data_IF_340543453603
#
_entry.id   IF_340543453603
#
_cell.length_a   1.000
_cell.length_b   1.000
_cell.length_c   1.000
_cell.angle_alpha   90.00
_cell.angle_beta   90.00
_cell.angle_gamma   90.00
#
_symmetry.space_group_name_H-M   'P 1'
#
loop_
_entity.id
_entity.type
_entity.pdbx_description
1 polymer ?
#
# COMPACT_ATOMS: atom_id res chain seq x y z
N UNK A 1 62.65 46.61 32.43
CA UNK A 1 62.86 45.67 31.84
C UNK A 1 61.41 45.13 31.45
N UNK A 2 60.72 45.16 30.03
CA UNK A 2 60.03 44.36 29.31
C UNK A 2 59.33 43.95 29.34
N UNK A 3 58.26 43.95 29.54
CA UNK A 3 56.68 43.68 28.01
C UNK A 3 56.34 42.53 28.36
N UNK A 4 55.04 42.45 28.48
CA UNK A 4 54.13 42.20 27.42
C UNK A 4 52.46 41.99 27.96
N UNK A 5 51.52 43.13 27.81
CA UNK A 5 49.87 42.18 27.96
C UNK A 5 49.66 41.75 26.59
N UNK A 6 49.33 40.31 27.19
CA UNK A 6 48.14 39.46 26.02
C UNK A 6 47.04 39.65 26.36
N UNK A 7 46.17 40.67 25.90
CA UNK A 7 44.65 40.94 26.06
C UNK A 7 44.42 39.70 25.34
N UNK A 8 43.85 38.47 25.78
CA UNK A 8 42.84 37.47 24.91
C UNK A 8 41.49 38.38 24.54
N UNK A 9 41.14 38.59 23.59
CA UNK A 9 39.58 38.74 23.12
C UNK A 9 39.03 37.83 22.89
N UNK A 10 37.93 37.80 23.94
CA UNK A 10 37.01 36.30 23.91
C UNK A 10 35.85 36.81 22.53
N UNK A 11 35.94 36.90 21.54
CA UNK A 11 35.18 37.06 20.69
C UNK A 11 33.90 36.08 20.46
N UNK A 12 32.95 36.08 21.13
CA UNK A 12 31.58 35.62 21.43
C UNK A 12 31.13 35.81 20.23
N UNK A 13 31.45 34.87 18.95
CA UNK A 13 30.30 34.39 17.86
C UNK A 13 29.34 34.03 18.46
N UNK A 14 28.28 34.55 18.74
CA UNK A 14 26.69 34.36 18.91
C UNK A 14 25.88 34.05 17.98
N UNK A 15 26.81 33.14 17.01
CA UNK A 15 26.14 32.46 15.30
C UNK A 15 24.42 32.15 16.63
N UNK A 16 23.76 32.81 16.28
CA UNK A 16 22.31 32.60 16.24
C UNK A 16 22.21 30.68 15.46
N UNK A 17 22.54 29.81 16.18
CA UNK A 17 21.91 28.56 15.84
C UNK A 17 20.39 28.52 16.17
N UNK A 18 19.42 28.90 14.88
CA UNK A 18 17.98 28.64 15.37
C UNK A 18 17.38 26.82 15.31
N UNK A 19 18.06 26.22 16.56
CA UNK A 19 17.69 24.93 17.20
C UNK A 19 16.57 25.41 17.19
N UNK A 20 15.55 25.14 15.95
CA UNK A 20 14.21 25.03 15.91
C UNK A 20 13.66 23.93 16.36
N UNK A 21 12.72 23.05 17.69
CA UNK A 21 12.39 22.37 18.09
C UNK A 21 11.66 21.09 16.76
N UNK A 22 12.72 20.57 16.36
CA UNK A 22 11.86 19.05 15.25
C UNK A 22 10.15 18.84 15.45
N UNK A 23 9.76 19.44 16.34
CA UNK A 23 8.18 19.20 16.44
C UNK A 23 7.56 20.16 17.32
N UNK A 24 6.86 21.40 16.28
CA UNK A 24 6.18 22.86 16.71
C UNK A 24 5.17 23.09 15.19
N UNK A 25 3.77 22.90 15.62
CA UNK A 25 2.72 23.06 14.91
C UNK A 25 3.33 24.17 13.78
N UNK A 26 3.47 24.45 13.03
CA UNK A 26 2.68 26.18 11.88
C UNK A 26 2.16 27.07 11.97
N UNK A 27 1.26 26.55 13.49
CA UNK A 27 -0.11 27.65 13.27
C UNK A 27 1.17 28.28 14.10
N UNK A 28 0.56 30.11 13.72
CA UNK A 28 1.12 30.82 14.14
C UNK A 28 2.83 31.73 13.65
N UNK A 29 3.30 30.89 12.79
CA UNK A 29 4.55 31.22 11.64
C UNK A 29 3.82 31.99 10.93
N UNK A 30 4.87 33.45 10.76
CA UNK A 30 4.65 34.36 9.71
C UNK A 30 4.54 33.56 8.60
N UNK A 31 4.90 34.91 7.20
CA UNK A 31 4.64 34.62 5.60
C UNK A 31 6.16 33.78 5.72
N UNK A 32 7.03 35.05 5.93
CA UNK A 32 8.81 34.56 5.98
C UNK A 32 9.39 33.18 6.59
N UNK A 33 8.56 33.05 7.26
CA UNK A 33 9.35 31.63 8.49
C UNK A 33 8.58 30.01 7.35
N UNK A 34 7.47 30.17 7.09
CA UNK A 34 6.42 29.56 6.45
C UNK A 34 7.34 29.36 5.08
N UNK A 35 7.72 30.36 4.21
CA UNK A 35 8.32 30.35 2.78
C UNK A 35 9.60 30.01 3.13
N UNK A 36 10.40 29.90 4.41
CA UNK A 36 11.85 29.08 4.64
C UNK A 36 11.51 27.76 5.03
N UNK A 37 10.68 27.20 5.47
CA UNK A 37 10.25 25.77 5.79
C UNK A 37 9.45 25.08 4.32
N UNK A 38 9.08 25.79 3.23
CA UNK A 38 8.42 25.91 2.36
C UNK A 38 9.53 25.57 1.46
N UNK A 39 10.31 26.31 1.48
CA UNK A 39 11.64 26.54 0.81
C UNK A 39 12.68 24.99 0.29
N UNK A 40 12.24 24.45 1.44
CA UNK A 40 13.03 22.87 2.01
C UNK A 40 11.96 21.74 1.49
N UNK A 41 11.20 22.28 1.21
CA UNK A 41 9.86 21.09 0.84
C UNK A 41 10.16 21.15 -0.72
N UNK A 42 10.45 20.49 -1.43
CA UNK A 42 10.53 20.08 -2.97
C UNK A 42 9.41 19.39 -3.10
N UNK A 43 8.56 20.34 -3.62
CA UNK A 43 7.52 20.11 -4.38
C UNK A 43 7.30 19.47 -5.54
N UNK A 44 6.81 17.84 -5.67
CA UNK A 44 7.25 17.16 -7.57
C UNK A 44 5.86 17.00 -7.79
N UNK A 45 5.06 17.50 -8.47
CA UNK A 45 3.76 17.31 -9.12
C UNK A 45 3.49 16.22 -9.58
N UNK A 46 2.30 15.23 -9.36
CA UNK A 46 2.33 13.77 -9.66
C UNK A 46 2.10 14.11 -11.35
N UNK A 47 3.08 13.18 -11.58
CA UNK A 47 3.08 13.29 -13.68
C UNK A 47 1.93 12.84 -14.02
N UNK A 48 1.65 12.72 -15.07
CA UNK A 48 0.43 11.64 -15.87
C UNK A 48 0.34 10.14 -15.58
N UNK A 49 -0.65 9.38 -14.66
CA UNK A 49 -0.43 8.18 -15.06
C UNK A 49 0.41 7.06 -16.01
N UNK A 50 0.92 6.11 -16.09
CA UNK A 50 1.38 5.41 -16.79
C UNK A 50 0.31 5.01 -17.80
N UNK A 51 0.37 4.76 -18.96
CA UNK A 51 -0.98 4.09 -19.91
C UNK A 51 -0.65 2.34 -19.96
N UNK A 52 -1.11 1.80 -20.35
CA UNK A 52 -1.21 -0.07 -20.49
C UNK A 52 0.23 -0.06 -21.20
N UNK A 53 0.52 -1.70 -20.99
CA UNK A 53 1.64 -1.90 -21.57
C UNK A 53 1.34 -2.35 -23.41
N UNK A 54 2.08 -2.14 -24.29
CA UNK A 54 1.84 -2.15 -25.66
C UNK A 54 2.24 -3.67 -26.10
N UNK A 55 2.78 -4.32 -24.98
CA UNK A 55 2.97 -5.93 -25.14
C UNK A 55 3.03 -6.74 -23.61
N UNK A 56 1.88 -7.04 -23.78
CA UNK A 56 1.55 -8.25 -22.37
C UNK A 56 1.88 -9.88 -23.05
N UNK A 57 2.57 -10.11 -23.60
CA UNK A 57 3.08 -11.41 -23.94
C UNK A 57 4.03 -11.69 -22.42
N UNK A 58 3.73 -13.28 -22.34
CA UNK A 58 4.80 -13.68 -21.19
C UNK A 58 5.81 -13.40 -21.47
N UNK A 59 6.76 -13.12 -20.63
CA UNK A 59 8.13 -12.73 -20.45
C UNK A 59 8.96 -13.09 -19.12
N UNK A 60 10.32 -13.11 -19.61
CA UNK A 60 11.30 -13.42 -18.31
C UNK A 60 11.30 -12.09 -17.63
N UNK A 61 10.90 -12.42 -16.49
CA UNK A 61 10.34 -10.95 -15.76
C UNK A 61 12.28 -11.18 -14.28
N UNK A 62 12.59 -12.19 -14.13
CA UNK A 62 13.60 -12.54 -13.33
C UNK A 62 14.79 -12.53 -14.22
N UNK A 63 15.08 -11.56 -14.63
CA UNK A 63 16.18 -11.31 -15.77
C UNK A 63 17.74 -10.91 -14.86
N UNK A 64 18.47 -10.71 -15.62
CA UNK A 64 19.72 -10.10 -15.47
C UNK A 64 19.80 -9.09 -15.14
N UNK A 65 18.60 -8.07 -15.33
CA UNK A 65 18.69 -6.59 -15.24
C UNK A 65 18.13 -5.91 -14.12
N UNK A 66 17.48 -7.23 -13.63
CA UNK A 66 16.49 -7.46 -12.40
C UNK A 66 16.77 -8.67 -11.32
N UNK A 67 17.94 -8.56 -10.99
CA UNK A 67 18.59 -9.84 -10.02
C UNK A 67 17.77 -9.68 -8.57
N UNK A 68 17.54 -10.20 -7.84
CA UNK A 68 17.35 -10.56 -6.54
C UNK A 68 18.74 -9.46 -6.06
N UNK A 69 18.67 -8.84 -5.29
CA UNK A 69 19.41 -8.71 -4.24
C UNK A 69 18.62 -8.87 -2.75
N UNK A 70 19.64 -8.78 -1.40
CA UNK A 70 19.18 -8.95 -0.05
C UNK A 70 18.83 -7.70 0.45
N UNK A 71 18.48 -7.28 1.52
CA UNK A 71 17.87 -6.08 1.82
C UNK A 71 19.02 -5.24 2.53
N UNK A 72 19.62 -4.10 2.06
CA UNK A 72 20.90 -3.25 2.77
C UNK A 72 19.93 -2.29 3.95
N UNK A 73 20.76 -1.99 5.37
CA UNK A 73 20.26 -1.18 5.96
C UNK A 73 19.44 0.07 5.36
N UNK A 74 18.35 -0.14 6.48
CA UNK A 74 17.11 1.27 5.68
C UNK A 74 16.42 1.22 4.28
N UNK A 75 16.36 -0.25 3.85
CA UNK A 75 15.30 -0.63 2.62
C UNK A 75 14.28 -1.10 3.56
N UNK A 76 13.08 -0.17 2.94
CA UNK A 76 11.69 -0.77 3.23
C UNK A 76 11.14 -2.23 2.90
N UNK A 77 10.46 -2.61 3.09
CA UNK A 77 9.39 -3.68 2.74
C UNK A 77 8.02 -3.76 3.97
N UNK A 78 6.92 -4.09 3.34
CA UNK A 78 5.68 -4.15 4.26
C UNK A 78 4.72 -4.91 3.82
N UNK A 79 3.51 -4.78 3.86
CA UNK A 79 2.82 -6.02 3.66
C UNK A 79 1.93 -6.98 2.56
N UNK A 80 2.74 -6.05 1.29
CA UNK A 80 2.34 -6.00 0.40
C UNK A 80 3.60 -7.15 -0.03
N UNK A 81 3.64 -8.64 -0.58
CA UNK A 81 4.44 -9.53 -1.27
C UNK A 81 4.85 -9.03 -2.46
N UNK A 82 3.73 -8.64 -3.30
CA UNK A 82 4.00 -8.06 -4.89
C UNK A 82 5.16 -6.98 -4.63
N UNK A 83 4.85 -5.82 -4.20
CA UNK A 83 5.52 -4.47 -3.98
C UNK A 83 7.52 -5.23 -3.58
N UNK A 84 7.00 -5.89 -2.39
CA UNK A 84 8.13 -6.27 -1.77
C UNK A 84 9.13 -7.23 -3.00
N UNK A 85 8.62 -7.53 -3.72
CA UNK A 85 9.51 -8.74 -4.54
C UNK A 85 9.76 -7.99 -5.88
N UNK A 86 9.07 -6.92 -6.58
CA UNK A 86 9.28 -6.01 -7.41
C UNK A 86 10.41 -5.13 -6.34
N UNK A 87 10.62 -4.34 -5.50
CA UNK A 87 11.43 -3.65 -4.56
C UNK A 87 12.97 -4.45 -4.83
N UNK A 88 13.12 -5.78 -4.04
CA UNK A 88 14.06 -6.76 -3.94
C UNK A 88 14.62 -7.07 -5.30
N UNK A 89 13.60 -6.71 -6.87
CA UNK A 89 14.61 -6.89 -7.60
C UNK A 89 14.68 -6.12 -8.43
N UNK A 90 14.59 -4.62 -8.20
CA UNK A 90 15.25 -3.67 -8.81
C UNK A 90 13.99 -2.87 -9.72
N UNK A 91 12.84 -3.63 -9.67
CA UNK A 91 11.80 -3.03 -10.71
C UNK A 91 11.20 -2.09 -10.42
N UNK A 92 11.05 -2.13 -8.92
CA UNK A 92 11.06 -0.67 -7.90
C UNK A 92 12.69 0.20 -7.15
N UNK A 93 12.60 1.47 -6.71
CA UNK A 93 13.93 1.39 -6.00
C UNK A 93 13.73 0.51 -5.05
N UNK A 94 15.07 -0.28 -4.57
CA UNK A 94 15.10 -1.01 -3.79
C UNK A 94 15.39 -0.87 -2.18
N UNK A 95 15.32 0.93 -1.83
CA UNK A 95 15.04 1.06 -0.56
C UNK A 95 13.70 1.18 -0.42
N UNK A 96 12.59 0.95 -1.01
CA UNK A 96 10.84 0.36 -0.86
C UNK A 96 10.77 1.95 -1.01
N UNK A 97 11.08 3.22 -2.03
CA UNK A 97 10.15 4.06 -1.57
C UNK A 97 10.38 4.51 -3.18
N UNK A 98 9.26 4.96 -3.82
CA UNK A 98 8.46 5.22 -5.03
C UNK A 98 7.61 6.47 -5.29
N UNK A 99 7.57 6.55 -6.48
CA UNK A 99 6.32 7.53 -7.20
C UNK A 99 5.16 6.86 -7.61
N UNK A 100 4.12 7.36 -7.04
CA UNK A 100 3.07 6.51 -7.95
C UNK A 100 3.13 5.69 -9.72
N UNK A 101 4.16 6.60 -10.25
CA UNK A 101 4.12 6.33 -11.54
C UNK A 101 5.29 4.87 -11.68
N UNK A 102 6.39 5.07 -10.86
CA UNK A 102 7.12 4.20 -11.26
C UNK A 102 6.13 2.37 -10.40
N UNK A 103 5.45 2.52 -9.32
CA UNK A 103 4.32 1.60 -8.60
C UNK A 103 3.97 1.02 -9.68
N UNK A 104 2.84 1.99 -10.65
CA UNK A 104 2.07 1.78 -12.02
C UNK A 104 2.63 0.68 -12.93
N UNK A 105 4.20 1.55 -13.30
CA UNK A 105 5.12 0.38 -14.23
C UNK A 105 5.11 -0.37 -13.79
N UNK A 106 6.10 -0.57 -12.47
CA UNK A 106 6.50 -1.70 -11.89
C UNK A 106 5.73 -3.02 -11.75
N UNK A 107 4.44 -3.01 -11.61
CA UNK A 107 3.30 -3.81 -11.12
C UNK A 107 3.22 -4.21 -12.35
N UNK A 108 2.60 -3.58 -13.74
CA UNK A 108 2.80 -3.80 -15.01
C UNK A 108 3.60 -4.51 -15.46
N UNK A 109 5.26 -4.14 -15.06
CA UNK A 109 5.97 -4.86 -16.05
C UNK A 109 5.92 -6.17 -15.53
N UNK A 110 6.30 -6.20 -14.02
CA UNK A 110 6.92 -7.07 -13.27
C UNK A 110 6.09 -8.07 -12.95
N UNK A 111 4.60 -7.88 -12.95
CA UNK A 111 3.61 -8.97 -13.38
C UNK A 111 2.62 -9.05 -14.21
N UNK A 112 2.26 -8.15 -14.97
CA UNK A 112 1.38 -7.64 -16.03
C UNK A 112 -0.22 -7.92 -15.43
N UNK A 113 -0.09 -6.93 -14.38
CA UNK A 113 -0.99 -6.12 -13.72
C UNK A 113 -1.99 -5.40 -14.76
N UNK A 114 -3.42 -5.26 -14.58
CA UNK A 114 -4.24 -4.59 -15.59
C UNK A 114 -3.88 -2.91 -15.39
N UNK A 115 -4.03 -2.48 -16.49
CA UNK A 115 -3.21 -0.92 -16.09
C UNK A 115 -4.07 -0.18 -14.94
N UNK A 116 -5.60 -0.41 -15.37
CA UNK A 116 -6.58 0.39 -14.29
C UNK A 116 -6.48 -0.27 -12.62
N UNK A 117 -6.52 -1.11 -12.99
CA UNK A 117 -6.20 -2.10 -10.97
C UNK A 117 -4.92 -1.20 -10.77
N UNK A 118 -3.75 -1.33 -11.44
CA UNK A 118 -2.12 -1.07 -11.32
C UNK A 118 -2.74 0.88 -10.81
N UNK A 119 -3.20 1.48 -11.58
CA UNK A 119 -3.65 2.98 -11.03
C UNK A 119 -4.57 3.10 -9.80
N UNK A 120 -5.06 1.94 -9.35
CA UNK A 120 -6.31 2.32 -8.90
C UNK A 120 -5.91 1.88 -7.45
N UNK A 121 -4.84 0.86 -7.22
CA UNK A 121 -4.66 0.49 -6.27
C UNK A 121 -3.42 1.66 -5.41
N UNK A 122 -2.47 1.89 -6.83
CA UNK A 122 -2.11 2.58 -6.55
C UNK A 122 -2.12 4.03 -5.98
N UNK A 123 -2.96 4.67 -6.27
CA UNK A 123 -3.49 5.84 -6.06
C UNK A 123 -4.23 5.63 -4.53
N UNK A 124 -5.24 5.07 -4.41
CA UNK A 124 -5.86 4.46 -3.35
C UNK A 124 -4.89 4.72 -2.26
N UNK A 125 -3.76 3.94 -2.31
CA UNK A 125 -2.78 3.96 -1.40
C UNK A 125 -2.22 4.86 -0.85
N UNK A 126 -1.79 5.78 -2.45
CA UNK A 126 -0.43 6.97 -2.25
C UNK A 126 -1.56 8.00 -1.53
N UNK A 127 -3.08 8.10 -1.63
CA UNK A 127 -3.85 9.11 -1.04
C UNK A 127 -3.60 9.04 0.20
N UNK A 128 -3.83 8.16 0.87
CA UNK A 128 -3.92 8.04 2.28
C UNK A 128 -2.54 8.03 3.23
N UNK A 129 -1.54 6.89 2.46
CA UNK A 129 -0.49 6.60 2.79
C UNK A 129 0.86 7.21 2.55
N UNK A 130 0.67 8.21 1.40
CA UNK A 130 1.70 8.70 0.79
C UNK A 130 1.91 10.24 1.09
N UNK A 131 3.43 10.86 0.98
CA UNK A 131 3.06 12.12 0.55
C UNK A 131 3.34 12.65 -0.36
N UNK A 132 1.70 13.76 -0.14
CA UNK A 132 1.11 14.01 -1.81
C UNK A 132 1.74 14.97 -2.11
N UNK A 133 2.72 15.93 -1.08
CA UNK A 133 4.07 17.10 -1.81
C UNK A 133 4.97 16.46 -2.90
N UNK A 134 5.60 15.74 -2.15
CA UNK A 134 6.86 15.21 -2.41
C UNK A 134 7.08 13.76 -3.81
N UNK A 135 5.45 13.55 -4.05
CA UNK A 135 5.15 12.41 -4.54
C UNK A 135 5.36 10.82 -5.06
N UNK A 136 5.96 10.81 -2.97
CA UNK A 136 6.44 9.80 -2.73
C UNK A 136 5.38 8.58 -1.85
N UNK A 137 5.78 7.46 -2.20
CA UNK A 137 5.17 6.66 -1.00
C UNK A 137 6.26 5.75 -0.52
N UNK A 138 6.29 5.19 0.41
CA UNK A 138 6.82 3.97 1.13
C UNK A 138 6.09 2.92 0.73
N UNK A 139 6.52 2.08 0.26
CA UNK A 139 5.94 0.23 0.50
C UNK A 139 6.09 -0.87 1.99
N UNK A 140 6.76 0.65 3.04
CA UNK A 140 6.65 -0.36 4.27
C UNK A 140 6.02 0.73 5.33
N UNK A 141 7.15 0.94 6.05
CA UNK A 141 6.73 2.11 7.47
C UNK A 141 6.75 3.63 7.09
N UNK A 142 7.10 4.21 7.95
CA UNK A 142 6.71 5.25 7.98
C UNK A 142 8.17 5.91 7.76
N UNK A 143 8.70 6.80 6.90
CA UNK A 143 10.06 7.14 7.05
C UNK A 143 10.68 8.59 6.67
N UNK A 144 11.24 9.50 6.68
CA UNK A 144 12.02 10.51 6.17
C UNK A 144 11.90 10.72 4.76
N UNK A 145 12.48 9.48 3.96
CA UNK A 145 12.76 9.52 2.64
C UNK A 145 11.31 9.82 1.90
N UNK A 146 10.37 9.65 1.97
CA UNK A 146 9.14 10.54 1.87
C UNK A 146 9.04 12.08 2.25
N UNK A 147 9.80 12.82 2.55
CA UNK A 147 9.64 14.01 3.15
C UNK A 147 9.42 14.68 4.25
N UNK A 148 9.28 15.38 4.64
CA UNK A 148 8.25 16.11 6.17
C UNK A 148 7.10 15.52 6.09
N UNK A 149 6.80 15.10 7.22
CA UNK A 149 4.96 14.37 7.26
C UNK A 149 4.00 15.56 7.11
N UNK A 150 2.80 15.30 6.29
CA UNK A 150 1.79 16.25 6.84
C UNK A 150 1.25 16.77 8.31
N UNK A 151 0.84 17.91 7.87
CA UNK A 151 0.05 17.91 9.20
C UNK A 151 -1.17 17.18 9.42
N UNK A 152 -1.18 16.65 10.88
CA UNK A 152 -1.96 15.81 11.29
C UNK A 152 -3.67 16.32 11.26
N UNK A 153 -4.73 15.48 10.74
CA UNK A 153 -4.75 13.91 11.15
C UNK A 153 -4.23 13.25 9.62
N UNK A 154 -3.51 13.95 8.67
CA UNK A 154 -2.90 13.07 7.84
C UNK A 154 -1.79 12.28 8.44
N UNK A 155 -1.32 11.30 7.73
CA UNK A 155 -0.32 10.34 8.10
C UNK A 155 0.82 10.17 7.66
N UNK A 156 1.18 10.09 5.80
CA UNK A 156 2.09 9.44 4.88
C UNK A 156 3.20 9.16 5.41
N UNK A 157 2.25 7.57 6.50
CA UNK A 157 3.08 6.53 7.14
C UNK A 157 3.37 5.30 6.74
N UNK A 158 3.23 5.42 5.08
CA UNK A 158 3.73 3.98 4.13
C UNK A 158 2.42 3.30 3.98
N UNK A 159 2.83 2.19 3.59
CA UNK A 159 1.39 0.90 3.80
C UNK A 159 2.02 0.05 4.87
N UNK A 160 2.18 0.50 5.83
CA UNK A 160 2.49 -0.70 7.27
C UNK A 160 1.00 0.36 8.31
N UNK A 161 0.79 1.33 7.55
CA UNK A 161 0.12 2.14 8.20
C UNK A 161 -1.71 1.53 8.24
N UNK A 162 -2.06 0.82 9.59
CA UNK A 162 -2.66 0.34 9.85
C UNK A 162 -4.68 0.94 9.21
N UNK A 163 -5.65 0.52 8.77
CA UNK A 163 -6.84 1.01 8.86
C UNK A 163 -7.46 1.73 7.64
N UNK A 164 -6.39 2.09 6.33
CA UNK A 164 -6.03 3.07 5.47
C UNK A 164 -5.89 2.23 4.26
N UNK A 165 -5.46 1.65 4.31
CA UNK A 165 -5.12 0.25 2.97
C UNK A 165 -4.93 -0.77 3.51
N UNK A 166 -4.01 -1.17 4.48
CA UNK A 166 -3.61 -2.71 5.24
C UNK A 166 -4.93 -2.30 6.03
N UNK A 167 -5.10 -3.73 6.26
CA UNK A 167 -5.84 -4.14 7.33
C UNK A 167 -5.94 -5.68 7.64
N UNK A 168 -6.60 -5.93 8.91
CA UNK A 168 -7.05 -7.27 9.18
C UNK A 168 -7.51 -8.54 8.56
N UNK A 169 -7.39 -9.58 8.59
CA UNK A 169 -7.41 -10.88 8.06
C UNK A 169 -6.47 -10.90 7.05
N UNK A 170 -5.52 -10.71 6.59
CA UNK A 170 -4.66 -10.68 5.92
C UNK A 170 -3.87 -12.33 5.98
N UNK A 171 -3.46 -12.47 4.69
CA UNK A 171 -3.12 -14.14 4.64
C UNK A 171 -1.94 -14.61 5.30
N UNK A 172 -0.57 -13.82 5.16
CA UNK A 172 0.08 -14.17 5.82
C UNK A 172 1.20 -12.73 6.66
N UNK A 173 0.13 -12.41 7.36
CA UNK A 173 0.77 -10.96 8.23
C UNK A 173 -0.42 -11.23 9.31
N UNK A 174 -0.14 -10.74 10.43
CA UNK A 174 -0.71 -10.58 11.57
C UNK A 174 -1.81 -9.32 11.63
N UNK A 175 -2.89 -9.59 12.41
CA UNK A 175 -3.46 -8.06 12.31
C UNK A 175 -2.61 -7.22 13.52
N UNK A 176 -2.74 -5.80 12.84
CA UNK A 176 -2.19 -4.65 13.48
C UNK A 176 -2.33 -4.76 15.37
N UNK A 177 -3.79 -5.27 15.59
CA UNK A 177 -3.84 -5.27 16.76
C UNK A 177 -2.74 -6.53 18.09
N UNK A 178 -2.36 -7.33 17.30
CA UNK A 178 -1.28 -8.39 17.46
C UNK A 178 -0.18 -8.16 17.32
N UNK A 179 0.45 -6.56 16.91
CA UNK A 179 1.33 -5.58 17.42
C UNK A 179 2.14 -5.91 15.88
N UNK A 180 2.16 -6.77 14.97
CA UNK A 180 2.70 -6.40 13.81
C UNK A 180 2.24 -6.75 12.36
N UNK A 181 1.72 -6.16 11.65
CA UNK A 181 0.94 -6.45 10.22
C UNK A 181 1.56 -6.74 9.09
N UNK A 182 2.97 -6.08 9.02
CA UNK A 182 3.60 -6.17 7.94
C UNK A 182 5.03 -7.06 7.51
N UNK A 183 5.29 -7.57 8.80
CA UNK A 183 6.40 -8.78 8.55
C UNK A 183 5.59 -10.22 8.39
N UNK A 184 6.46 -11.04 7.61
CA UNK A 184 6.06 -12.34 7.58
C UNK A 184 5.53 -13.18 8.09
N UNK A 185 4.72 -13.91 8.52
CA UNK A 185 4.61 -14.57 9.52
C UNK A 185 4.70 -16.28 9.27
N UNK A 186 5.23 -16.89 9.86
CA UNK A 186 5.50 -18.16 9.71
C UNK A 186 4.31 -19.27 10.03
N UNK A 187 3.87 -18.95 11.17
CA UNK A 187 2.09 -19.79 11.55
C UNK A 187 1.29 -19.25 10.49
N UNK A 188 0.85 -18.40 10.29
CA UNK A 188 0.13 -18.16 9.01
C UNK A 188 0.16 -18.60 7.59
N UNK A 189 1.43 -18.84 7.61
CA UNK A 189 1.98 -19.42 6.29
C UNK A 189 1.82 -20.94 6.79
N UNK A 190 2.33 -21.71 7.29
CA UNK A 190 1.97 -22.87 8.10
C UNK A 190 0.88 -23.61 7.80
N UNK A 191 -0.18 -22.89 8.14
CA UNK A 191 -1.83 -22.52 8.07
C UNK A 191 -2.38 -22.60 6.55
N UNK A 192 -1.39 -21.53 5.67
CA UNK A 192 -1.89 -21.83 4.35
C UNK A 192 -1.57 -23.32 3.59
N UNK A 193 -0.57 -23.64 4.04
CA UNK A 193 0.35 -24.73 3.21
C UNK A 193 -0.46 -25.77 3.89
N UNK A 194 -1.67 -25.79 5.03
CA UNK A 194 -2.21 -27.20 6.10
C UNK A 194 -3.78 -27.09 4.76
N UNK A 195 -4.03 -25.42 4.16
CA UNK A 195 -5.63 -25.06 4.03
C UNK A 195 -4.97 -25.97 2.31
N UNK A 196 -3.36 -25.52 1.57
CA UNK A 196 -3.33 -26.13 0.36
C UNK A 196 -3.29 -27.51 -0.16
N UNK A 197 -2.97 -28.20 1.25
CA UNK A 197 -3.03 -29.84 1.16
C UNK A 197 -4.32 -30.42 1.30
N UNK A 198 -5.40 -29.40 2.43
CA UNK A 198 -6.64 -29.99 2.43
C UNK A 198 -7.78 -29.81 1.25
N UNK A 199 -7.77 -28.55 0.52
CA UNK A 199 -8.47 -28.15 -0.14
C UNK A 199 -7.77 -27.98 -1.62
N UNK A 200 -6.33 -27.94 -2.09
CA UNK A 200 -6.25 -27.69 -3.39
C UNK A 200 -4.92 -28.78 -3.52
N UNK A 201 -5.10 -29.71 -2.82
CA UNK A 201 -3.79 -31.39 -3.26
C UNK A 201 -2.45 -30.86 -3.55
N UNK A 202 -1.90 -29.81 -2.43
CA UNK A 202 -0.88 -29.41 -2.27
C UNK A 202 -0.30 -27.63 -2.59
N UNK A 203 -1.58 -27.22 -3.44
CA UNK A 203 -0.94 -26.00 -4.67
C UNK A 203 -2.33 -25.25 -3.91
N UNK A 204 -2.01 -23.90 -3.90
CA UNK A 204 -2.72 -22.31 -3.69
C UNK A 204 -3.63 -22.52 -4.96
N UNK A 205 -4.68 -22.35 -5.05
CA UNK A 205 -5.88 -21.92 -5.99
C UNK A 205 -7.15 -21.31 -5.32
N UNK A 206 -8.03 -21.05 -6.60
CA UNK A 206 -9.59 -20.03 -5.41
C UNK A 206 -10.13 -21.00 -4.55
N UNK A 207 -10.06 -22.05 -4.62
CA UNK A 207 -11.17 -22.85 -3.65
C UNK A 207 -9.85 -22.77 -2.20
N UNK A 208 -8.84 -22.59 -2.26
CA UNK A 208 -7.96 -22.81 -0.85
C UNK A 208 -8.09 -21.16 -0.40
N UNK A 209 -7.89 -20.31 -1.30
CA UNK A 209 -8.17 -18.61 -1.28
C UNK A 209 -9.77 -18.66 -0.31
N UNK A 210 -10.25 -19.63 -0.91
CA UNK A 210 -12.02 -18.88 -0.12
C UNK A 210 -11.70 -19.68 1.12
N UNK A 211 -11.01 -20.60 1.73
CA UNK A 211 -11.43 -21.17 2.56
C UNK A 211 -10.41 -20.90 3.75
N UNK A 212 -9.16 -20.65 2.82
CA UNK A 212 -8.32 -20.13 4.22
C UNK A 212 -8.48 -18.44 4.58
N UNK A 213 -8.94 -17.63 3.48
CA UNK A 213 -9.89 -16.52 3.65
C UNK A 213 -10.75 -16.34 4.78
N UNK A 214 -11.54 -17.15 4.82
CA UNK A 214 -13.31 -17.18 5.74
C UNK A 214 -11.95 -17.73 6.91
N UNK A 215 -11.21 -18.63 7.05
CA UNK A 215 -10.06 -18.98 8.50
C UNK A 215 -10.11 -18.18 8.97
N UNK A 216 -8.79 -16.81 7.90
CA UNK A 216 -8.89 -16.10 8.71
C UNK A 216 -9.76 -14.99 9.36
N UNK A 217 -10.71 -14.67 8.75
CA UNK A 217 -11.72 -13.53 8.91
C UNK A 217 -12.33 -14.09 10.86
N UNK A 218 -12.38 -15.51 10.74
CA UNK A 218 -13.20 -16.19 11.98
C UNK A 218 -12.08 -16.20 13.11
N UNK A 219 -10.69 -15.81 12.56
CA UNK A 219 -9.51 -15.92 13.76
C UNK A 219 -9.25 -14.70 13.97
N UNK A 220 -9.52 -13.75 12.97
CA UNK A 220 -9.80 -12.48 13.66
C UNK A 220 -11.25 -11.70 14.45
N UNK A 221 -12.04 -12.09 14.02
CA UNK A 221 -13.35 -12.19 14.92
C UNK A 221 -13.37 -12.74 16.47
N UNK A 222 -12.19 -14.17 16.24
CA UNK A 222 -11.99 -14.74 17.85
C UNK A 222 -10.95 -13.80 18.61
N UNK A 223 -10.06 -13.10 18.18
CA UNK A 223 -8.98 -12.95 18.84
C UNK A 223 -8.56 -11.25 18.72
N UNK A 224 -9.43 -10.42 17.59
CA UNK A 224 -9.02 -9.42 17.51
C UNK A 224 -10.32 -8.43 18.15
N UNK A 225 -10.05 -7.65 19.42
CA UNK A 225 -11.98 -7.22 19.64
C UNK A 225 -11.74 -5.51 18.85
N UNK A 226 -10.81 -5.62 17.96
CA UNK A 226 -11.13 -4.50 17.03
C UNK A 226 -11.01 -4.49 15.75
N UNK A 227 -11.58 -6.18 15.48
CA UNK A 227 -11.15 -6.72 13.87
C UNK A 227 -12.18 -5.65 13.18
N UNK A 228 -11.76 -5.22 12.32
CA UNK A 228 -12.38 -4.42 10.89
C UNK A 228 -12.27 -5.13 9.71
N UNK A 229 -13.84 -5.30 9.04
CA UNK A 229 -13.91 -5.55 7.82
C UNK A 229 -14.57 -4.73 6.54
N UNK A 230 -14.77 -3.55 7.16
CA UNK A 230 -15.68 -2.47 6.30
C UNK A 230 -14.96 -2.33 5.43
N UNK A 231 -15.25 -1.75 4.00
CA UNK A 231 -14.83 -0.79 3.33
C UNK A 231 -14.22 0.00 3.45
N UNK A 232 -12.62 0.42 2.28
CA UNK A 232 -12.24 -0.21 1.62
C UNK A 232 -11.98 -2.15 2.11
N UNK A 233 -11.84 -2.32 3.43
CA UNK A 233 -10.89 -3.52 3.25
C UNK A 233 -11.58 -4.32 2.91
N UNK A 234 -12.68 -4.60 3.03
CA UNK A 234 -13.65 -6.06 2.59
C UNK A 234 -13.22 -6.72 1.21
N UNK A 235 -13.30 -5.43 0.16
CA UNK A 235 -12.63 -5.33 -1.22
C UNK A 235 -11.65 -5.65 -1.48
N UNK A 236 -9.97 -5.32 -0.76
CA UNK A 236 -9.36 -5.63 -0.60
C UNK A 236 -8.58 -6.95 0.05
N UNK A 237 -9.11 -7.22 0.97
CA UNK A 237 -8.73 -8.85 1.36
C UNK A 237 -9.52 -9.85 0.17
N UNK A 238 -10.34 -9.50 0.07
CA UNK A 238 -10.68 -10.92 -1.44
C UNK A 238 -10.02 -11.04 -2.50
N UNK A 239 -9.74 -9.60 -3.11
CA UNK A 239 -8.57 -9.05 -4.38
C UNK A 239 -7.52 -9.91 -3.92
N UNK A 240 -6.78 -9.48 -2.91
CA UNK A 240 -5.61 -9.75 -2.68
C UNK A 240 -5.66 -11.41 -2.01
N UNK A 241 -6.42 -12.08 -1.83
CA UNK A 241 -6.54 -13.56 -2.03
C UNK A 241 -6.70 -13.87 -3.38
N UNK A 242 -6.86 -13.59 -4.09
CA UNK A 242 -6.99 -14.03 -6.17
C UNK A 242 -5.66 -13.56 -6.29
N UNK A 243 -4.97 -12.57 -5.84
CA UNK A 243 -3.30 -12.18 -6.56
C UNK A 243 -2.35 -13.37 -6.37
N UNK A 244 -2.36 -14.41 -5.72
CA UNK A 244 -1.10 -15.44 -5.90
C UNK A 244 -1.47 -16.03 -7.19
N UNK A 245 -2.55 -16.28 -6.94
CA UNK A 245 -2.97 -16.92 -8.51
C UNK A 245 -3.18 -16.23 -9.84
N UNK A 246 -3.52 -14.82 -9.69
CA UNK A 246 -3.42 -13.88 -10.73
C UNK A 246 -1.90 -13.70 -11.14
N UNK A 247 -0.83 -13.32 -10.31
CA UNK A 247 0.30 -13.10 -10.31
C UNK A 247 1.59 -13.96 -9.77
N UNK A 248 1.50 -14.84 -9.16
CA UNK A 248 2.52 -15.11 -9.09
C UNK A 248 2.85 -16.94 -9.64
N UNK A 249 1.53 -17.24 -10.46
CA UNK A 249 2.02 -18.55 -10.99
C UNK A 249 2.95 -17.96 -12.60
N UNK A 250 3.81 -19.10 -12.97
CA UNK A 250 4.61 -19.00 -13.46
C UNK A 250 3.64 -18.47 -15.12
N UNK A 251 3.88 -17.58 -15.81
CA UNK A 251 3.08 -17.49 -16.80
C UNK A 251 3.14 -18.34 -18.36
N UNK A 252 4.22 -19.21 -17.90
CA UNK A 252 3.82 -20.52 -19.04
C UNK A 252 3.09 -21.34 -18.54
N UNK A 253 2.67 -21.85 -17.13
CA UNK A 253 1.31 -22.28 -16.65
C UNK A 253 -0.15 -21.85 -16.70
N UNK A 254 -0.96 -22.13 -16.87
CA UNK A 254 -2.33 -22.31 -17.30
C UNK A 254 -3.32 -22.59 -16.40
N UNK A 255 -2.90 -23.49 -15.45
CA UNK A 255 -3.45 -24.54 -14.66
C UNK A 255 -4.26 -23.91 -13.48
N UNK A 256 -4.19 -23.03 -13.25
CA UNK A 256 -4.15 -22.03 -11.97
C UNK A 256 -3.85 -22.51 -10.32
N UNK A 257 -2.71 -23.22 -10.76
CA UNK A 257 -2.58 -23.85 -9.35
C UNK A 257 -0.78 -23.50 -8.79
N UNK A 258 -1.05 -22.84 -7.83
CA UNK A 258 0.00 -21.67 -7.54
C UNK A 258 1.09 -23.26 -6.44
N UNK A 259 2.42 -23.33 -6.87
CA UNK A 259 3.02 -23.84 -5.87
C UNK A 259 3.63 -23.52 -4.69
N UNK A 260 3.68 -24.35 -3.64
CA UNK A 260 3.91 -23.73 -2.59
C UNK A 260 5.28 -23.00 -2.11
N UNK A 261 6.29 -23.88 -2.61
CA UNK A 261 7.76 -23.53 -3.01
C UNK A 261 7.83 -21.95 -3.62
N UNK A 262 6.78 -21.39 -4.86
CA UNK A 262 6.59 -19.94 -5.65
C UNK A 262 5.87 -19.20 -4.56
N UNK A 263 4.92 -19.68 -3.48
CA UNK A 263 4.19 -18.76 -2.83
C UNK A 263 5.00 -18.32 -1.60
N UNK A 264 5.86 -19.54 -1.34
CA UNK A 264 6.88 -18.67 0.02
C UNK A 264 8.20 -17.89 -0.15
N UNK A 265 8.42 -18.43 -1.70
CA UNK A 265 9.47 -16.88 -2.29
C UNK A 265 9.14 -15.64 -2.44
N UNK A 266 7.59 -15.78 -3.03
CA UNK A 266 7.06 -14.28 -3.02
C UNK A 266 6.59 -13.70 -1.44
N UNK A 267 6.15 -14.38 -0.68
CA UNK A 267 5.64 -14.12 0.39
C UNK A 267 6.58 -14.05 1.64
N UNK A 268 7.48 -14.37 1.54
CA UNK A 268 8.87 -14.32 2.43
C UNK A 268 9.71 -14.18 2.23
N UNK A 269 10.02 -14.56 0.72
CA UNK A 269 11.89 -14.15 0.55
C UNK A 269 11.65 -13.30 -0.26
N UNK A 270 10.76 -12.46 -0.86
CA UNK A 270 10.34 -11.28 -1.43
C UNK A 270 11.10 -11.85 -2.69
N UNK A 271 10.96 -12.92 -3.48
CA UNK A 271 11.69 -13.47 -4.18
C UNK A 271 11.03 -13.85 -5.82
N UNK A 272 11.05 -13.19 -7.04
CA UNK A 272 10.67 -14.54 -8.04
C UNK A 272 11.38 -15.53 -8.00
N UNK A 273 10.80 -16.70 -8.53
CA UNK A 273 11.21 -18.01 -8.56
C UNK A 273 12.54 -18.09 -9.51
N UNK A 274 13.67 -18.72 -9.61
CA UNK A 274 14.41 -18.67 -11.05
C UNK A 274 13.77 -19.33 -12.36
N UNK A 275 14.37 -18.35 -13.57
CA UNK A 275 13.66 -18.40 -14.63
C UNK A 275 11.85 -18.12 -14.35
N UNK A 276 11.33 -17.35 -13.40
CA UNK A 276 10.01 -16.89 -13.64
C UNK A 276 9.71 -15.78 -14.68
N UNK A 277 8.21 -16.54 -15.47
CA UNK A 277 7.78 -15.28 -16.20
C UNK A 277 6.71 -14.85 -16.08
N UNK A 278 6.59 -13.70 -16.17
CA UNK A 278 5.14 -12.89 -15.98
C UNK A 278 3.94 -13.63 -16.14
N UNK A 279 3.01 -13.25 -16.28
CA UNK A 279 1.26 -13.84 -17.36
C UNK A 279 1.51 -13.90 -18.38
N UNK A 280 1.19 -14.24 -19.30
CA UNK A 280 0.59 -14.15 -20.64
C UNK A 280 -0.67 -13.24 -20.16
N UNK A 281 -1.17 -11.82 -21.28
CA UNK A 281 -2.05 -11.25 -20.64
C UNK A 281 -1.97 -10.34 -19.67
N UNK A 282 -2.68 -9.04 -19.55
CA UNK A 282 -2.92 -8.52 -18.29
C UNK A 282 -4.20 -9.17 -17.73
N UNK A 283 -4.17 -8.82 -16.26
CA UNK A 283 -5.28 -9.43 -15.22
C UNK A 283 -5.42 -8.44 -14.47
N UNK A 284 -6.93 -8.40 -13.87
CA UNK A 284 -7.24 -7.53 -12.63
C UNK A 284 -7.18 -8.47 -11.64
N UNK A 285 -8.49 -7.93 -10.62
CA UNK A 285 -8.81 -8.85 -9.52
C UNK A 285 -9.64 -10.23 -9.41
N UNK A 286 -9.42 -10.60 -10.92
CA UNK A 286 -10.63 -11.83 -11.38
C UNK A 286 -10.12 -13.13 -10.26
N UNK A 287 -11.03 -13.50 -10.31
CA UNK A 287 -11.61 -14.51 -8.99
C UNK A 287 -12.26 -14.28 -7.67
N UNK A 288 -11.95 -12.76 -7.24
CA UNK A 288 -12.23 -12.15 -6.02
C UNK A 288 -13.77 -12.41 -5.65
N UNK A 289 -14.69 -12.18 -6.78
CA UNK A 289 -16.53 -12.48 -6.24
C UNK A 289 -16.17 -14.44 -6.18
N UNK A 290 -15.52 -14.82 -7.00
CA UNK A 290 -15.87 -16.51 -6.47
C UNK A 290 -14.90 -16.96 -5.21
N UNK A 291 -13.92 -16.64 -4.29
CA UNK A 291 -13.66 -16.49 -3.05
C UNK A 291 -14.44 -16.58 -2.42
N UNK A 292 -15.33 -15.05 -2.63
CA UNK A 292 -16.39 -14.13 -1.61
C UNK A 292 -17.40 -15.01 -1.47
N UNK A 293 -17.41 -16.06 -2.81
CA UNK A 293 -18.78 -16.33 -2.81
C UNK A 293 -18.66 -18.00 -2.00
N UNK A 294 -17.91 -18.57 -1.75
CA UNK A 294 -17.56 -19.74 -0.98
C UNK A 294 -18.19 -19.56 0.38
N UNK A 295 -17.90 -18.31 1.09
CA UNK A 295 -18.28 -18.26 2.37
C UNK A 295 -18.65 -16.39 2.44
N UNK A 296 -20.20 -16.33 1.94
CA UNK A 296 -20.40 -15.10 2.27
C UNK A 296 -20.16 -14.39 3.57
N UNK A 297 -19.50 -13.11 3.44
CA UNK A 297 -19.72 -12.68 4.53
C UNK A 297 -20.30 -10.76 4.32
N UNK A 298 -21.24 -10.25 5.50
CA UNK A 298 -21.10 -8.60 5.28
C UNK A 298 -20.11 -7.95 6.28
N UNK A 299 -19.77 -7.02 5.65
CA UNK A 299 -18.82 -5.85 6.04
C UNK A 299 -19.60 -5.41 7.18
N UNK A 300 -18.56 -5.39 8.50
CA UNK A 300 -18.46 -5.12 9.73
C UNK A 300 -17.34 -4.75 10.86
N UNK A 301 -17.45 -5.20 11.80
CA UNK A 301 -16.18 -4.55 12.95
C UNK A 301 -16.67 -5.49 14.00
N UNK A 302 -15.72 -5.72 15.12
CA UNK A 302 -15.77 -6.05 16.24
C UNK A 302 -15.72 -4.99 16.91
N UNK A 303 -17.10 -4.96 17.88
CA UNK A 303 -17.51 -4.09 19.23
C UNK A 303 -16.87 -3.62 20.13
N UNK A 304 -15.33 -3.33 20.38
CA UNK A 304 -14.60 -3.65 21.40
C UNK A 304 -14.61 -4.91 22.30
N UNK A 305 -14.42 -6.02 21.76
CA UNK A 305 -14.40 -7.19 22.36
C UNK A 305 -14.35 -8.41 21.50
N UNK A 306 -13.95 -9.41 21.41
CA UNK A 306 -13.47 -10.56 20.59
C UNK A 306 -15.13 -11.40 20.26
N UNK A 307 -15.02 -12.11 19.65
CA UNK A 307 -16.63 -13.18 19.42
C UNK A 307 -18.29 -11.90 18.91
N UNK A 308 -17.79 -10.54 18.43
CA UNK A 308 -18.96 -9.83 18.80
C UNK A 308 -19.02 -9.22 17.51
N UNK A 309 -18.68 -9.74 16.19
CA UNK A 309 -19.02 -8.58 14.72
C UNK A 309 -20.37 -8.26 14.47
N UNK A 310 -20.07 -7.25 14.42
CA UNK A 310 -21.27 -6.17 14.15
C UNK A 310 -21.71 -5.96 13.04
N UNK A 311 -22.46 -6.23 11.90
CA UNK A 311 -22.65 -5.66 10.92
C UNK A 311 -22.56 -4.23 10.70
N UNK A 312 -21.85 -3.57 9.70
CA UNK A 312 -21.94 -1.96 9.46
C UNK A 312 -22.75 -1.82 8.44
N UNK A 313 -24.41 -1.78 7.92
CA UNK A 313 -25.35 -1.28 7.09
C UNK A 313 -24.72 -0.04 5.94
N UNK A 314 -23.89 0.62 6.41
CA UNK A 314 -23.07 2.21 6.20
C UNK A 314 -22.06 1.52 5.57
N UNK A 315 -21.53 0.55 5.33
CA UNK A 315 -20.15 0.08 4.77
C UNK A 315 -21.25 -0.44 2.95
N UNK A 316 -20.00 0.39 2.08
CA UNK A 316 -20.20 -0.83 1.18
C UNK A 316 -19.64 -2.60 0.93
N UNK A 317 -20.61 -3.20 0.14
CA UNK A 317 -20.35 -4.67 0.18
C UNK A 317 -19.90 -4.47 -1.81
N UNK A 318 -19.62 -6.11 -1.44
CA UNK A 318 -19.06 -6.20 -2.94
C UNK A 318 -19.56 -5.89 -4.15
N UNK A 319 -20.65 -5.64 -4.05
CA UNK A 319 -21.87 -5.54 -5.31
C UNK A 319 -22.06 -3.56 -5.13
N UNK A 320 -21.42 -2.66 -4.45
CA UNK A 320 -22.05 -1.51 -4.02
C UNK A 320 -20.60 -0.61 -4.43
N UNK A 321 -19.75 -1.46 -5.49
CA UNK A 321 -18.41 -0.80 -6.02
C UNK A 321 -18.26 0.89 -5.83
N UNK A 322 -19.25 1.87 -6.45
CA UNK A 322 -19.45 3.34 -6.70
C UNK A 322 -19.35 3.77 -4.92
N UNK A 323 -20.25 3.25 -4.02
CA UNK A 323 -20.38 3.04 -3.07
C UNK A 323 -18.96 3.23 -2.15
N UNK A 324 -18.41 2.52 -2.51
CA UNK A 324 -16.89 2.12 -1.87
C UNK A 324 -16.37 3.28 -2.15
N UNK A 325 -15.74 3.73 -3.51
CA UNK A 325 -15.29 4.78 -4.18
C UNK A 325 -15.76 5.82 -3.54
N UNK A 326 -17.05 6.31 -3.37
CA UNK A 326 -17.60 7.68 -2.26
C UNK A 326 -17.41 7.74 -0.77
N UNK A 327 -17.33 6.36 -0.12
CA UNK A 327 -17.20 6.57 1.19
C UNK A 327 -15.54 6.48 1.22
N UNK A 328 -14.59 5.83 0.22
CA UNK A 328 -12.96 5.99 0.41
C UNK A 328 -12.76 7.82 0.29
N UNK A 329 -13.12 8.37 -0.96
CA UNK A 329 -13.18 9.65 -1.16
C UNK A 329 -13.70 10.55 0.10
N UNK A 330 -15.16 10.06 0.57
CA UNK A 330 -15.89 11.20 1.91
C UNK A 330 -15.19 10.90 3.22
N UNK A 331 -15.33 9.22 3.57
CA UNK A 331 -15.26 9.37 4.55
C UNK A 331 -13.40 8.67 5.28
N UNK A 332 -12.90 8.52 4.19
CA UNK A 332 -11.06 8.12 4.46
C UNK A 332 -10.31 9.27 4.01
N UNK A 333 -10.48 9.75 3.12
CA UNK A 333 -9.66 11.10 2.21
C UNK A 333 -10.00 12.55 3.21
N UNK A 334 -11.30 12.51 3.04
CA UNK A 334 -11.55 13.72 3.76
C UNK A 334 -11.65 14.03 5.26
N UNK A 335 -11.45 12.77 6.32
CA UNK A 335 -10.81 13.09 7.63
C UNK A 335 -9.50 12.81 7.34
N UNK A 336 -8.72 12.37 6.69
CA UNK A 336 -7.21 12.83 6.83
C UNK A 336 -6.80 13.96 5.96
N UNK A 337 -7.33 14.88 5.61
CA UNK A 337 -7.85 16.14 4.97
C UNK A 337 -8.76 16.63 5.21
N UNK A 338 -9.11 17.21 6.26
CA UNK A 338 -10.40 18.38 6.38
C UNK A 338 -10.51 19.75 5.62
N UNK A 339 -9.03 20.35 5.20
CA UNK A 339 -8.92 21.67 4.95
C UNK A 339 -7.73 21.74 4.45
N UNK A 340 -7.64 20.84 3.32
CA UNK A 340 -5.96 21.32 2.61
C UNK A 340 -6.22 22.48 1.86
N UNK A 341 -4.78 22.99 1.94
CA UNK A 341 -4.87 24.63 1.20
C UNK A 341 -3.33 24.51 0.19
N UNK A 342 -3.73 25.47 -0.68
CA UNK A 342 -2.33 25.78 -1.37
C UNK A 342 -2.00 24.20 -2.36
N UNK A 343 -0.91 23.88 -2.35
CA UNK A 343 0.10 22.59 -3.16
C UNK A 343 -1.01 21.60 -2.70
N UNK A 344 -1.17 21.25 -1.19
CA UNK A 344 -1.68 20.19 -0.70
C UNK A 344 -3.08 19.79 -1.50
N UNK A 345 -3.76 20.71 -1.67
CA UNK A 345 -5.06 21.12 -2.19
C UNK A 345 -4.80 20.61 -3.30
N UNK A 346 -3.72 21.18 -4.14
CA UNK A 346 -3.79 20.63 -5.74
C UNK A 346 -3.45 19.41 -6.10
N UNK A 347 -2.47 18.92 -5.16
CA UNK A 347 -1.88 17.67 -5.42
C UNK A 347 -3.20 16.55 -5.12
N UNK A 348 -3.98 16.98 -4.09
CA UNK A 348 -4.74 15.93 -3.46
C UNK A 348 -5.84 16.10 -4.60
N UNK A 349 -6.39 16.95 -5.39
CA UNK A 349 -7.18 17.22 -6.60
C UNK A 349 -6.69 16.06 -7.70
N UNK A 350 -5.31 16.12 -8.25
CA UNK A 350 -5.01 15.53 -9.23
C UNK A 350 -4.78 14.04 -9.04
N UNK A 351 -4.58 13.85 -7.57
CA UNK A 351 -4.15 12.81 -7.24
C UNK A 351 -6.08 11.87 -7.49
N UNK A 352 -6.87 12.15 -6.67
CA UNK A 352 -8.09 11.64 -6.48
C UNK A 352 -8.86 11.96 -8.28
N UNK A 353 -8.60 12.97 -9.38
CA UNK A 353 -8.66 12.49 -10.48
C UNK A 353 -7.91 11.46 -11.00
N UNK A 354 -6.76 11.19 -10.80
CA UNK A 354 -6.35 9.92 -11.36
C UNK A 354 -6.51 8.62 -10.48
N UNK A 355 -7.53 8.47 -9.31
CA UNK A 355 -7.72 7.42 -8.92
C UNK A 355 -9.22 7.22 -9.60
N UNK A 356 -9.79 8.48 -9.70
CA UNK A 356 -11.73 8.44 -10.63
C UNK A 356 -11.20 7.54 -11.85
N UNK A 357 -10.30 8.45 -12.69
CA UNK A 357 -10.35 7.71 -13.83
C UNK A 357 -9.21 6.09 -14.05
N UNK A 358 -9.27 5.54 -13.22
CA UNK A 358 -9.05 4.53 -12.80
C UNK A 358 -9.72 3.33 -12.27
N UNK A 359 -11.13 3.91 -12.16
CA UNK A 359 -12.34 2.89 -11.93
C UNK A 359 -12.18 1.84 -12.83
N UNK A 360 -12.70 0.87 -13.09
CA UNK A 360 -13.06 -0.41 -14.10
C UNK A 360 -13.70 0.05 -14.76
N UNK A 361 -13.73 -0.33 -16.10
CA UNK A 361 -14.64 0.57 -17.18
C UNK A 361 -16.12 -0.55 -17.04
N UNK A 362 -16.12 -1.77 -16.09
CA UNK A 362 -17.26 -2.48 -15.74
C UNK A 362 -18.35 -2.27 -14.75
N UNK A 363 -17.71 -1.22 -14.00
CA UNK A 363 -18.53 -0.45 -13.39
C UNK A 363 -19.38 0.59 -13.74
N UNK A 364 -20.34 0.91 -14.49
CA UNK A 364 -21.07 1.62 -15.49
C UNK A 364 -21.36 2.89 -13.84
N UNK A 365 -21.71 3.95 -14.18
CA UNK A 365 -22.22 5.06 -13.55
C UNK A 365 -21.69 5.52 -12.25
N UNK A 366 -20.52 5.61 -11.71
CA UNK A 366 -19.88 6.11 -10.72
C UNK A 366 -19.66 8.03 -11.12
N UNK A 367 -20.25 8.57 -10.40
CA UNK A 367 -19.78 9.91 -10.52
C UNK A 367 -18.85 10.08 -9.63
N UNK A 368 -17.80 10.94 -10.71
CA UNK A 368 -16.40 11.72 -9.70
C UNK A 368 -17.00 12.54 -8.88
N UNK A 369 -16.55 12.41 -7.55
CA UNK A 369 -17.09 13.26 -6.21
C UNK A 369 -15.62 14.21 -6.40
N UNK A 370 -15.96 15.44 -5.80
CA UNK A 370 -14.59 16.45 -5.17
C UNK A 370 -14.60 17.47 -4.46
N UNK A 371 -14.21 16.36 -3.06
CA UNK A 371 -14.32 16.94 -2.19
C UNK A 371 -13.53 18.23 -1.75
N UNK A 372 -12.86 18.43 -2.48
CA UNK A 372 -12.11 20.21 -2.30
C UNK A 372 -12.80 20.75 -3.73
N UNK A 373 -13.50 20.64 -4.25
CA UNK A 373 -14.20 21.85 -5.47
C UNK A 373 -13.53 21.03 -6.61
N UNK A 374 -14.26 21.11 -7.93
CA UNK A 374 -13.22 20.99 -9.14
C UNK A 374 -12.30 21.71 -9.47
#
# INVERSE_FOLDING_TARGET
>A
MHIAFISLAITMCTGNTLAFPSYGSLAGLNRGQLDQVLSTLQYNAPGKPPGPLKDTSAKLVNDARHPWKPLLPGDLRGPCPGLNTLASHGWLPRNGVATPAQIVTAVQEGYNMANDLAKFVTYAAHIVDGNLITNLLSIGGATKLTGLAPAPPAIAGGLNTHAVFEGDASSTRSDAFLGNNHDFNETLFDQLVEYSNKYGAGRYNITVAGEFKFRRIEDSIATNPNFSLVAPRIFTVYAEAAFPINFFIDGRQTDGQLNLGAARSFMQNMRFPDNFFRRNGSIGADGLNDIAALHPIQPGTNVGRVNNYVVDPKSADLTQFCLMYTNFVKDTVQKLYPAPTGILRQSLKLNLGFFYNSLPAEVPGCSEVFPYGR
#
